data_IF_036058065785
#
_entry.id   IF_036058065785
#
_cell.length_a   1.000
_cell.length_b   1.000
_cell.length_c   1.000
_cell.angle_alpha   90.00
_cell.angle_beta   90.00
_cell.angle_gamma   90.00
#
_symmetry.space_group_name_H-M   'P 1'
#
loop_
_entity.id
_entity.type
_entity.pdbx_description
1 polymer ?
#
# COMPACT_ATOMS: atom_id res chain seq x y z
N UNK A 1 73.17 34.64 -4.79
CA UNK A 1 72.68 33.38 -4.55
C UNK A 1 71.01 34.37 -3.86
N UNK A 2 70.19 33.75 -4.05
CA UNK A 2 68.66 33.81 -4.42
C UNK A 2 68.16 34.14 -2.89
N UNK A 3 67.07 34.42 -2.66
CA UNK A 3 66.14 35.09 -1.82
C UNK A 3 65.57 36.02 -1.69
N UNK A 4 64.34 35.54 -2.32
CA UNK A 4 62.94 36.70 -2.37
C UNK A 4 62.40 37.39 -1.35
N UNK A 5 62.18 38.93 -2.05
CA UNK A 5 60.88 39.61 -1.03
C UNK A 5 59.90 38.88 0.03
N UNK A 6 59.84 40.19 0.58
CA UNK A 6 58.92 41.19 0.97
C UNK A 6 57.10 40.43 0.99
N UNK A 7 55.57 41.11 1.64
CA UNK A 7 56.23 42.28 2.93
C UNK A 7 54.33 41.78 3.64
N UNK A 8 54.54 42.09 4.82
CA UNK A 8 53.33 41.95 5.69
C UNK A 8 52.75 43.57 5.71
N UNK A 9 51.13 42.97 5.37
CA UNK A 9 50.60 44.05 5.23
C UNK A 9 49.46 43.30 6.33
N UNK A 10 48.58 44.18 6.92
CA UNK A 10 47.73 44.34 8.53
C UNK A 10 46.50 45.24 8.21
N UNK A 11 44.95 45.05 8.17
CA UNK A 11 44.14 45.87 8.79
C UNK A 11 43.95 47.05 8.26
N UNK A 12 42.44 47.03 7.47
CA UNK A 12 41.61 48.05 8.34
C UNK A 12 40.03 47.73 7.44
N UNK A 13 38.83 47.51 8.98
CA UNK A 13 37.52 47.33 7.99
C UNK A 13 36.95 49.01 8.29
N UNK A 14 36.10 49.29 7.16
CA UNK A 14 35.53 50.79 6.84
C UNK A 14 34.15 50.11 6.52
N UNK A 15 33.06 50.14 7.31
CA UNK A 15 32.01 50.81 7.03
C UNK A 15 31.57 51.93 6.06
N UNK A 16 30.37 51.88 4.90
CA UNK A 16 29.72 53.24 4.27
C UNK A 16 28.36 53.02 4.17
N UNK A 17 27.84 54.49 4.59
CA UNK A 17 26.28 54.78 4.61
C UNK A 17 26.28 55.45 3.31
N UNK A 18 24.79 54.72 2.45
CA UNK A 18 24.41 55.65 0.78
C UNK A 18 23.05 55.88 1.61
N UNK A 19 23.10 57.16 0.98
CA UNK A 19 21.84 58.42 0.62
C UNK A 19 20.83 57.93 -0.21
N UNK A 20 19.39 58.09 -0.12
CA UNK A 20 18.41 57.92 -0.15
C UNK A 20 18.08 59.07 -1.55
N UNK A 21 17.50 58.47 -2.99
CA UNK A 21 17.29 59.35 -4.09
C UNK A 21 15.69 58.59 -4.43
N UNK A 22 15.10 59.43 -4.63
CA UNK A 22 13.26 59.04 -4.54
C UNK A 22 13.49 59.53 -6.18
N UNK A 23 13.34 58.29 -6.86
CA UNK A 23 12.30 58.31 -8.11
C UNK A 23 11.33 58.01 -8.70
N UNK A 24 10.27 58.34 -9.03
CA UNK A 24 8.76 58.36 -8.88
C UNK A 24 9.06 57.56 -10.41
N UNK A 25 8.07 56.42 -10.18
CA UNK A 25 7.30 55.95 -11.55
C UNK A 25 5.95 55.48 -11.12
N UNK A 26 5.61 55.78 -12.65
CA UNK A 26 3.30 55.66 -12.03
C UNK A 26 3.33 53.84 -12.16
N UNK A 27 1.73 54.23 -11.89
CA UNK A 27 1.29 52.15 -11.33
C UNK A 27 1.42 51.43 -12.18
N UNK A 28 2.12 50.26 -12.17
CA UNK A 28 1.78 49.18 -12.72
C UNK A 28 0.58 48.32 -11.87
N UNK A 29 -0.42 47.72 -12.55
CA UNK A 29 -1.83 47.37 -11.91
C UNK A 29 -1.21 45.31 -11.75
N UNK A 30 -0.96 45.67 -10.89
CA UNK A 30 -0.47 44.20 -10.10
C UNK A 30 -1.80 43.14 -10.07
N UNK A 31 -1.94 41.98 -10.79
CA UNK A 31 -3.27 40.99 -10.88
C UNK A 31 -2.94 40.27 -9.46
N UNK A 32 -3.28 40.80 -8.25
CA UNK A 32 -3.43 39.53 -7.42
C UNK A 32 -3.55 38.07 -7.48
N UNK A 33 -2.67 37.44 -8.11
CA UNK A 33 -3.22 35.60 -8.18
C UNK A 33 -3.46 35.76 -6.78
N UNK A 34 -4.60 35.64 -5.87
CA UNK A 34 -4.60 34.53 -4.66
C UNK A 34 -4.63 33.10 -4.67
N UNK A 35 -3.36 32.65 -4.85
CA UNK A 35 -3.37 31.02 -4.49
C UNK A 35 -3.71 30.76 -3.03
N UNK A 36 -4.58 29.84 -3.29
CA UNK A 36 -5.26 29.07 -2.34
C UNK A 36 -4.12 28.55 -1.37
N UNK A 37 -3.68 28.38 -0.65
CA UNK A 37 -2.76 27.18 0.26
C UNK A 37 -4.15 25.99 0.33
N UNK A 38 -3.71 25.28 -0.74
CA UNK A 38 -4.87 23.73 -0.61
C UNK A 38 -4.01 23.32 0.22
N UNK A 39 -3.91 23.16 1.74
CA UNK A 39 -3.61 22.66 2.55
C UNK A 39 -4.34 21.15 2.70
N UNK A 40 -4.41 20.26 1.92
CA UNK A 40 -5.32 18.87 1.96
C UNK A 40 -4.61 18.09 3.39
N UNK A 41 -5.25 18.35 4.76
CA UNK A 41 -4.86 17.67 5.54
C UNK A 41 -5.87 16.70 5.77
N UNK A 42 -5.39 15.15 4.71
CA UNK A 42 -5.42 14.05 4.81
C UNK A 42 -6.10 13.73 6.42
N UNK A 43 -7.02 13.79 6.95
CA UNK A 43 -7.61 13.53 8.40
C UNK A 43 -8.06 12.17 8.05
N UNK A 44 -6.33 11.11 8.68
CA UNK A 44 -6.74 9.98 8.53
C UNK A 44 -7.55 10.17 9.92
N UNK A 45 -9.19 10.14 9.80
CA UNK A 45 -10.11 9.52 10.32
C UNK A 45 -9.51 7.89 11.12
N UNK A 46 -9.14 7.77 12.45
CA UNK A 46 -9.06 6.95 13.04
C UNK A 46 -9.97 5.64 12.60
N UNK A 47 -10.15 4.55 12.30
CA UNK A 47 -10.43 3.90 12.01
C UNK A 47 -10.58 2.95 12.91
N UNK A 48 -11.51 3.36 14.04
CA UNK A 48 -12.11 2.51 14.84
C UNK A 48 -12.23 0.62 14.55
N UNK A 49 -11.27 -0.27 14.50
CA UNK A 49 -11.46 -1.49 14.07
C UNK A 49 -12.04 -2.28 15.31
N UNK A 50 -13.23 -3.16 14.88
CA UNK A 50 -14.20 -3.79 15.63
C UNK A 50 -13.09 -4.23 16.79
N UNK A 51 -13.75 -4.40 17.82
CA UNK A 51 -12.99 -5.36 19.13
C UNK A 51 -13.08 -6.70 18.37
N UNK A 52 -11.44 -6.81 18.36
CA UNK A 52 -11.29 -8.42 17.72
C UNK A 52 -10.82 -8.68 16.50
N UNK A 53 -10.48 -7.32 15.31
CA UNK A 53 -10.10 -7.48 14.27
C UNK A 53 -8.32 -7.82 14.79
N UNK A 54 -8.04 -8.76 14.23
CA UNK A 54 -6.82 -9.32 14.49
C UNK A 54 -5.42 -8.71 13.30
N UNK A 55 -5.90 -8.56 12.34
CA UNK A 55 -4.88 -7.75 11.41
C UNK A 55 -5.62 -7.23 10.16
N UNK A 56 -4.99 -6.03 9.50
CA UNK A 56 -5.81 -5.04 8.76
C UNK A 56 -5.08 -4.33 7.46
N UNK A 57 -5.17 -4.85 6.20
CA UNK A 57 -4.57 -4.79 5.30
C UNK A 57 -5.19 -3.66 4.15
N UNK A 58 -5.36 -2.49 4.19
CA UNK A 58 -5.61 -1.40 3.48
C UNK A 58 -5.48 -1.72 2.15
N UNK A 59 -4.49 -2.26 1.78
CA UNK A 59 -4.44 -1.81 0.53
C UNK A 59 -3.93 -0.76 -0.46
N UNK A 60 -3.98 0.64 0.45
CA UNK A 60 -3.26 1.76 -0.04
C UNK A 60 -2.09 2.19 -0.61
N UNK A 61 -2.01 1.24 -1.95
CA UNK A 61 -0.55 1.69 -2.46
C UNK A 61 0.69 0.75 -1.69
N UNK A 62 0.31 -0.07 -0.81
CA UNK A 62 1.39 -0.81 -0.44
C UNK A 62 0.55 -1.91 0.74
N UNK A 63 1.70 -2.92 1.04
CA UNK A 63 0.47 -4.57 1.61
C UNK A 63 0.92 -4.28 3.33
N UNK A 64 1.06 -3.29 3.53
CA UNK A 64 1.18 -2.38 5.64
C UNK A 64 0.28 -2.98 5.93
N UNK A 65 0.17 -3.76 7.10
CA UNK A 65 -1.15 -4.19 7.92
C UNK A 65 -0.70 -3.30 9.34
N UNK A 66 -2.10 -2.66 9.60
CA UNK A 66 -1.96 -1.28 10.58
C UNK A 66 -2.96 -1.66 11.58
N UNK A 67 -2.93 -2.80 11.69
CA UNK A 67 -3.60 -3.25 13.12
C UNK A 67 -1.97 -4.41 14.34
N UNK A 68 -1.63 -4.71 13.22
CA UNK A 68 -1.03 -6.08 14.21
C UNK A 68 0.66 -6.10 13.73
N UNK A 69 1.00 -5.31 12.58
CA UNK A 69 2.47 -4.98 11.89
C UNK A 69 2.78 -6.39 11.19
N UNK A 70 1.77 -7.22 11.02
CA UNK A 70 2.13 -7.99 10.07
C UNK A 70 1.96 -8.05 8.74
N UNK A 71 3.04 -7.34 8.10
CA UNK A 71 3.50 -6.56 7.11
C UNK A 71 3.76 -7.62 6.24
N UNK A 72 2.70 -7.10 4.62
CA UNK A 72 2.89 -8.33 3.47
C UNK A 72 4.07 -8.07 2.54
N UNK A 73 4.37 -8.88 1.81
CA UNK A 73 5.35 -8.54 0.64
C UNK A 73 4.47 -8.96 -0.03
N UNK A 74 4.76 -8.11 -1.35
CA UNK A 74 4.44 -8.44 -2.58
C UNK A 74 6.08 -9.41 -3.62
N UNK A 75 4.81 -10.50 -4.06
CA UNK A 75 5.47 -11.34 -4.91
C UNK A 75 5.14 -11.19 -6.33
N UNK A 76 6.56 -11.50 -7.24
CA UNK A 76 6.11 -11.34 -8.63
C UNK A 76 5.58 -9.96 -8.82
N UNK A 77 6.15 -8.72 -8.37
CA UNK A 77 5.35 -7.38 -8.70
C UNK A 77 4.09 -7.40 -8.49
N UNK A 78 3.04 -7.12 -7.53
CA UNK A 78 2.06 -6.71 -7.68
C UNK A 78 1.49 -5.14 -7.74
N UNK A 79 0.47 -4.96 -8.36
CA UNK A 79 0.47 -3.36 -8.36
C UNK A 79 -0.91 -3.25 -7.84
N UNK A 80 -0.48 -1.43 -7.47
CA UNK A 80 -1.73 -0.79 -6.88
C UNK A 80 -2.07 0.44 -7.86
N UNK A 81 -3.52 0.15 -7.99
CA UNK A 81 -4.18 1.08 -8.97
C UNK A 81 -5.69 1.67 -8.43
N UNK A 82 -5.32 2.95 -8.68
CA UNK A 82 -6.50 4.19 -8.24
C UNK A 82 -7.09 4.73 -9.95
N UNK A 83 -8.38 4.99 -9.25
CA UNK A 83 -9.18 5.06 -8.37
C UNK A 83 -9.82 3.27 -8.57
N UNK A 84 -10.12 3.42 -7.43
CA UNK A 84 -10.62 2.25 -7.05
C UNK A 84 -11.94 1.75 -7.49
N UNK A 85 -12.56 0.72 -7.31
CA UNK A 85 -14.36 0.74 -7.90
C UNK A 85 -15.12 2.16 -7.05
N UNK A 86 -15.39 2.48 -6.00
CA UNK A 86 -15.42 3.39 -4.98
C UNK A 86 -15.09 4.72 -6.02
N UNK A 87 -14.33 4.52 -6.62
CA UNK A 87 -13.96 5.91 -7.46
C UNK A 87 -13.06 6.80 -6.19
N UNK A 88 -12.70 6.55 -5.14
CA UNK A 88 -11.03 7.13 -4.72
C UNK A 88 -10.58 6.09 -3.77
N UNK A 89 -9.12 6.54 -3.81
CA UNK A 89 -8.15 5.33 -3.00
C UNK A 89 -7.59 4.17 -3.72
N UNK A 90 -6.98 3.13 -3.62
CA UNK A 90 -6.38 2.48 -4.22
C UNK A 90 -6.55 0.75 -4.28
N UNK A 91 -6.97 0.17 -4.87
CA UNK A 91 -6.98 -1.24 -5.26
C UNK A 91 -5.41 -2.27 -5.08
N UNK A 92 -5.32 -3.09 -4.85
CA UNK A 92 -4.55 -4.21 -5.15
C UNK A 92 -5.24 -5.06 -6.57
N UNK A 93 -4.20 -5.08 -7.41
CA UNK A 93 -4.42 -5.58 -8.63
C UNK A 93 -2.94 -6.58 -9.13
N UNK A 94 -3.87 -7.63 -8.74
CA UNK A 94 -3.05 -9.34 -9.20
C UNK A 94 -3.28 -9.67 -10.56
N UNK A 95 -2.70 -10.00 -11.47
CA UNK A 95 -2.45 -10.57 -12.42
C UNK A 95 -2.46 -12.19 -12.44
N UNK A 96 -3.13 -13.05 -12.53
CA UNK A 96 -2.75 -14.60 -12.73
C UNK A 96 -2.22 -14.82 -13.24
N UNK A 97 -1.77 -14.98 -14.93
CA UNK A 97 -0.57 -15.24 -15.65
C UNK A 97 0.87 -14.73 -15.06
N UNK A 98 0.78 -13.76 -14.31
CA UNK A 98 1.95 -13.11 -13.58
C UNK A 98 2.57 -14.42 -12.43
N UNK A 99 1.39 -14.79 -11.37
CA UNK A 99 1.72 -15.87 -10.30
C UNK A 99 2.00 -14.50 -9.14
N UNK A 100 0.98 -13.80 -9.75
CA UNK A 100 1.18 -12.42 -8.65
C UNK A 100 0.42 -12.91 -6.89
N UNK A 101 0.92 -12.12 -6.12
CA UNK A 101 0.03 -12.34 -5.01
C UNK A 101 1.01 -11.66 -3.46
N UNK A 102 0.47 -11.58 -2.25
CA UNK A 102 0.76 -10.93 -1.28
C UNK A 102 1.14 -12.03 -0.50
N UNK A 103 2.58 -12.15 0.05
CA UNK A 103 2.87 -13.23 0.98
C UNK A 103 3.00 -12.67 2.53
N UNK A 104 1.92 -13.20 3.38
CA UNK A 104 2.33 -12.77 4.77
C UNK A 104 3.82 -13.63 5.97
N UNK A 105 4.69 -12.60 6.26
CA UNK A 105 5.79 -14.07 7.00
C UNK A 105 5.51 -14.56 8.15
N UNK A 106 4.35 -14.55 9.09
CA UNK A 106 4.35 -15.36 9.79
C UNK A 106 3.03 -16.22 10.15
N UNK A 107 2.93 -17.30 9.88
CA UNK A 107 2.53 -18.80 10.19
C UNK A 107 1.02 -18.36 11.31
N UNK A 108 0.07 -18.26 11.30
CA UNK A 108 -0.88 -18.25 12.09
C UNK A 108 -2.12 -19.77 12.08
N UNK A 109 -1.69 -20.00 13.38
CA UNK A 109 -2.30 -21.15 13.81
C UNK A 109 -4.10 -20.80 14.19
N UNK A 110 -4.91 -21.29 13.83
CA UNK A 110 -5.93 -21.35 14.03
C UNK A 110 -6.79 -22.26 14.60
N UNK A 111 -6.08 -22.99 15.16
CA UNK A 111 -6.87 -24.55 15.87
C UNK A 111 -7.32 -24.13 17.00
N UNK A 112 -8.88 -24.43 17.42
CA UNK A 112 -10.09 -24.17 18.02
C UNK A 112 -9.89 -22.48 17.93
N UNK A 113 -9.54 -22.04 17.31
CA UNK A 113 -10.30 -20.30 17.34
C UNK A 113 -11.33 -20.26 15.73
N UNK A 114 -12.67 -19.63 16.32
CA UNK A 114 -13.39 -18.83 15.41
C UNK A 114 -12.50 -18.04 14.91
N UNK A 115 -12.67 -17.96 13.48
CA UNK A 115 -12.22 -16.38 12.88
C UNK A 115 -12.98 -15.85 11.77
N UNK A 116 -12.67 -14.68 11.21
CA UNK A 116 -13.93 -13.92 10.09
C UNK A 116 -12.33 -13.60 9.24
N UNK A 117 -12.69 -13.78 8.15
CA UNK A 117 -12.04 -12.95 7.41
C UNK A 117 -13.39 -12.63 6.08
N UNK A 118 -12.72 -11.11 6.33
CA UNK A 118 -13.36 -10.38 5.18
C UNK A 118 -12.60 -9.29 4.37
N UNK A 119 -13.10 -9.18 3.37
CA UNK A 119 -12.33 -8.49 2.06
C UNK A 119 -13.81 -8.18 0.81
N UNK A 120 -12.96 -6.81 -0.23
CA UNK A 120 -14.31 -7.19 -1.55
C UNK A 120 -12.85 -7.25 -2.51
N UNK A 121 -13.23 -7.74 -3.60
CA UNK A 121 -13.00 -8.56 -4.75
C UNK A 121 -13.84 -8.14 -5.71
N UNK A 122 -12.80 -7.78 -6.67
CA UNK A 122 -13.45 -7.73 -7.88
C UNK A 122 -12.88 -8.25 -9.19
N UNK A 123 -13.58 -9.28 -9.63
CA UNK A 123 -12.89 -10.38 -10.09
C UNK A 123 -13.06 -9.85 -12.03
N UNK A 124 -11.76 -9.26 -12.57
CA UNK A 124 -11.88 -9.27 -13.69
C UNK A 124 -12.24 -10.19 -15.05
N UNK A 125 -11.63 -11.17 -14.78
CA UNK A 125 -11.99 -12.49 -15.37
C UNK A 125 -12.06 -13.43 -14.57
N UNK A 126 -13.37 -14.56 -14.39
CA UNK A 126 -13.46 -15.62 -14.13
C UNK A 126 -13.72 -16.94 -14.73
N UNK A 127 -12.81 -18.03 -15.33
CA UNK A 127 -12.94 -18.90 -16.51
C UNK A 127 -13.49 -20.37 -15.47
N UNK A 128 -14.70 -20.79 -16.24
CA UNK A 128 -15.35 -21.84 -15.78
C UNK A 128 -14.18 -22.89 -16.00
N UNK A 129 -13.55 -23.26 -15.04
CA UNK A 129 -12.30 -24.56 -15.28
C UNK A 129 -11.78 -24.80 -13.59
N UNK A 130 -10.89 -25.88 -13.85
CA UNK A 130 -9.93 -26.33 -13.14
C UNK A 130 -8.98 -25.21 -12.05
N UNK A 131 -8.88 -24.19 -12.71
CA UNK A 131 -8.10 -23.10 -12.27
C UNK A 131 -8.41 -22.36 -10.85
N UNK A 132 -7.48 -22.14 -10.29
CA UNK A 132 -7.18 -21.65 -8.88
C UNK A 132 -7.05 -20.10 -9.10
N UNK A 133 -8.09 -19.80 -8.14
CA UNK A 133 -7.97 -18.16 -7.71
C UNK A 133 -8.29 -17.62 -6.61
N UNK A 134 -7.10 -17.85 -5.87
CA UNK A 134 -6.83 -17.83 -4.17
C UNK A 134 -6.75 -16.24 -3.64
N UNK A 135 -7.91 -16.00 -2.77
CA UNK A 135 -8.33 -15.33 -1.67
C UNK A 135 -6.66 -14.94 -0.58
N UNK A 136 -7.04 -16.11 -0.20
CA UNK A 136 -6.41 -16.41 1.36
C UNK A 136 -6.09 -17.72 1.50
N UNK A 137 -4.70 -18.07 1.70
CA UNK A 137 -4.44 -18.96 2.03
C UNK A 137 -3.26 -19.51 3.19
N UNK A 138 -3.47 -20.20 3.99
CA UNK A 138 -2.36 -21.08 4.19
C UNK A 138 -2.06 -22.11 4.32
N UNK A 139 -0.89 -22.77 4.27
CA UNK A 139 -0.99 -24.26 4.09
C UNK A 139 0.77 -24.74 4.84
N UNK A 140 0.64 -25.84 5.05
CA UNK A 140 2.01 -26.42 5.61
C UNK A 140 2.59 -27.14 4.43
N UNK A 141 3.68 -26.81 4.27
CA UNK A 141 4.61 -27.01 2.82
C UNK A 141 4.99 -28.73 3.35
N UNK A 142 4.90 -28.94 4.65
CA UNK A 142 5.76 -29.93 5.19
C UNK A 142 4.11 -31.28 4.86
N UNK A 143 3.33 -31.22 5.14
CA UNK A 143 2.12 -32.17 4.94
C UNK A 143 1.53 -31.94 3.74
N UNK A 144 1.28 -32.69 3.01
CA UNK A 144 0.00 -32.52 2.16
C UNK A 144 -1.25 -32.18 2.52
N UNK A 145 -1.90 -31.56 1.69
CA UNK A 145 -3.22 -31.49 1.91
C UNK A 145 -3.51 -30.46 3.13
N UNK A 146 -2.56 -30.23 4.11
CA UNK A 146 -2.83 -29.14 5.29
C UNK A 146 -3.10 -28.07 4.98
N UNK A 147 -3.92 -27.39 4.55
CA UNK A 147 -4.72 -26.00 3.87
C UNK A 147 -5.93 -25.74 4.76
N UNK A 148 -5.23 -24.46 4.88
CA UNK A 148 -6.64 -23.67 4.79
C UNK A 148 -6.54 -22.37 3.77
N UNK A 149 -7.84 -22.81 2.78
CA UNK A 149 -7.63 -22.26 1.40
C UNK A 149 -9.19 -21.57 1.17
N UNK A 150 -9.00 -20.03 0.92
CA UNK A 150 -10.34 -19.23 0.28
C UNK A 150 -10.23 -19.02 -0.81
N UNK A 151 -10.80 -19.30 -1.91
CA UNK A 151 -10.39 -18.97 -3.45
C UNK A 151 -12.04 -19.02 -4.49
N UNK A 152 -11.39 -18.49 -5.63
CA UNK A 152 -12.67 -18.45 -6.75
C UNK A 152 -12.32 -19.76 -7.69
N UNK A 153 -12.90 -21.26 -7.90
CA UNK A 153 -13.07 -22.06 -8.88
C UNK A 153 -14.07 -22.56 -9.08
N UNK A 154 -13.82 -23.08 -10.59
CA UNK A 154 -15.05 -23.02 -11.06
C UNK A 154 -16.52 -22.20 -11.48
N UNK A 155 -16.07 -21.40 -11.13
CA UNK A 155 -16.86 -19.74 -10.86
C UNK A 155 -17.92 -19.78 -9.64
N UNK A 156 -17.47 -20.89 -8.69
CA UNK A 156 -17.62 -20.78 -7.06
C UNK A 156 -16.39 -20.32 -6.23
N UNK A 157 -17.31 -19.41 -5.39
CA UNK A 157 -16.57 -19.15 -4.30
C UNK A 157 -16.35 -19.92 -3.47
N UNK A 158 -14.87 -21.10 -2.98
CA UNK A 158 -14.82 -22.49 -2.15
C UNK A 158 -14.30 -21.85 -1.19
N UNK A 159 -14.26 -22.56 0.29
CA UNK A 159 -13.40 -22.29 1.37
C UNK A 159 -13.29 -23.95 1.78
N UNK A 160 -12.05 -24.36 1.58
CA UNK A 160 -11.34 -25.57 2.09
C UNK A 160 -10.84 -25.46 3.22
N UNK A 161 -10.98 -26.61 4.01
CA UNK A 161 -10.37 -27.25 5.16
C UNK A 161 -9.15 -28.27 4.84
N UNK A 162 -8.15 -28.51 5.13
CA UNK A 162 -8.08 -30.01 5.44
C UNK A 162 -7.94 -31.11 4.06
N UNK A 163 -7.83 -30.91 3.49
CA UNK A 163 -7.98 -31.68 1.67
C UNK A 163 -7.33 -30.84 0.55
N UNK A 164 -7.07 -31.46 -0.67
CA UNK A 164 -6.12 -31.02 -1.84
C UNK A 164 -7.38 -30.28 -2.89
N UNK A 165 -8.76 -30.24 -2.26
CA UNK A 165 -9.13 -28.99 -2.84
C UNK A 165 -11.02 -29.19 -2.52
N UNK A 166 -11.78 -28.90 -3.57
CA UNK A 166 -13.28 -28.49 -3.22
C UNK A 166 -14.26 -29.92 -3.46
N UNK A 167 -13.72 -31.15 -3.76
CA UNK A 167 -14.57 -32.40 -3.44
C UNK A 167 -14.26 -33.25 -1.76
N UNK A 168 -13.53 -32.39 -0.80
CA UNK A 168 -13.22 -33.05 -0.24
C UNK A 168 -14.45 -33.10 1.23
N UNK A 169 -14.56 -33.73 2.32
CA UNK A 169 -15.43 -33.75 3.07
C UNK A 169 -15.33 -32.31 4.24
N UNK A 170 -14.67 -31.42 3.77
CA UNK A 170 -14.27 -30.39 4.61
C UNK A 170 -14.47 -29.12 3.90
N UNK A 171 -14.82 -28.94 2.75
CA UNK A 171 -15.16 -28.20 1.54
C UNK A 171 -16.35 -27.65 1.38
N UNK A 172 -16.59 -26.23 1.07
CA UNK A 172 -17.97 -25.18 1.24
C UNK A 172 -18.23 -25.01 0.27
N UNK A 173 -18.82 -24.67 -0.78
CA UNK A 173 -18.63 -23.87 -2.14
C UNK A 173 -20.00 -23.08 -2.21
N UNK A 174 -20.08 -22.03 -2.90
CA UNK A 174 -21.19 -22.08 -3.32
C UNK A 174 -21.95 -22.28 -3.99
N UNK A 175 -23.42 -22.50 -4.72
CA UNK A 175 -24.01 -22.84 -5.74
C UNK A 175 -23.18 -22.07 -6.86
N UNK A 176 -22.98 -22.53 -8.16
CA UNK A 176 -23.17 -21.79 -9.43
C UNK A 176 -24.06 -21.68 -10.04
#
# INVERSE_FOLDING_TARGET
>A
MVGEKEEEEDDDERKSTTTSTSTTTLPTTSTSTTTLPTTSTSTTSAVAYANGTYSFWPMENNAVDIISGLDGKGVNSPTYVTPDITGSGYALKLIRNSNQYITIPIFKSFVNTSFTVEMWIYPTTLINGGYYFGLFTQYDGATKDHSLQMMIRGLQLTLDFYGGGVNGATSLATKP
#
